data_IF_513750217487
#
_entry.id   IF_513750217487
#
_cell.length_a   1.000
_cell.length_b   1.000
_cell.length_c   1.000
_cell.angle_alpha   90.00
_cell.angle_beta   90.00
_cell.angle_gamma   90.00
#
_symmetry.space_group_name_H-M   'P 1'
#
loop_
_entity.id
_entity.type
_entity.pdbx_description
1 polymer ?
#
# COMPACT_ATOMS: atom_id res chain seq x y z
N UNK A 1 -1.46 14.62 24.35
CA UNK A 1 -1.22 16.30 24.37
C UNK A 1 -1.41 17.19 23.30
N UNK A 2 -1.60 17.15 21.83
CA UNK A 2 -2.33 17.35 20.83
C UNK A 2 -3.75 17.31 20.09
N UNK A 3 -4.03 15.98 20.78
CA UNK A 3 -5.28 15.12 20.07
C UNK A 3 -5.96 14.72 21.72
N UNK A 4 -7.40 15.15 21.55
CA UNK A 4 -8.23 14.23 22.58
C UNK A 4 -8.40 12.83 22.43
N UNK A 5 -8.76 11.90 23.25
CA UNK A 5 -8.68 10.53 23.15
C UNK A 5 -9.94 10.26 22.57
N UNK A 6 -10.92 10.66 21.87
CA UNK A 6 -11.81 11.06 21.40
C UNK A 6 -11.57 10.79 20.34
N UNK A 7 -10.95 12.09 19.74
CA UNK A 7 -10.63 12.46 18.07
C UNK A 7 -9.29 11.47 17.68
N UNK A 8 -8.58 10.85 18.58
CA UNK A 8 -7.65 9.54 18.37
C UNK A 8 -8.71 8.01 18.13
N UNK A 9 -9.56 8.35 18.97
CA UNK A 9 -10.46 7.00 18.54
C UNK A 9 -11.57 7.13 17.62
N UNK A 10 -11.50 7.97 16.95
CA UNK A 10 -12.45 8.24 16.36
C UNK A 10 -11.50 8.28 14.40
N UNK A 11 -10.54 8.78 15.02
CA UNK A 11 -9.37 8.74 13.25
C UNK A 11 -8.92 7.43 13.42
N UNK A 12 -8.96 6.18 14.34
CA UNK A 12 -8.62 5.11 14.10
C UNK A 12 -9.62 4.21 13.78
N UNK A 13 -11.16 4.28 13.75
CA UNK A 13 -11.85 3.56 13.38
C UNK A 13 -12.37 4.10 12.07
N UNK A 14 -12.32 5.51 11.37
CA UNK A 14 -12.20 6.12 10.24
C UNK A 14 -11.21 5.27 9.52
N UNK A 15 -10.13 5.30 9.84
CA UNK A 15 -8.51 4.54 9.21
C UNK A 15 -9.12 3.10 8.99
N UNK A 16 -9.64 2.11 9.88
CA UNK A 16 -10.05 0.92 9.84
C UNK A 16 -11.11 0.31 8.72
N UNK A 17 -12.34 1.79 9.02
CA UNK A 17 -12.94 1.01 8.56
C UNK A 17 -12.87 1.59 6.63
N UNK A 18 -12.39 2.21 5.67
CA UNK A 18 -11.17 2.16 4.90
C UNK A 18 -10.72 1.59 4.26
N UNK A 19 -9.70 1.16 5.53
CA UNK A 19 -8.89 0.00 5.05
C UNK A 19 -9.33 -1.42 4.85
N UNK A 20 -10.37 -1.76 5.66
CA UNK A 20 -11.65 -2.83 5.14
C UNK A 20 -11.83 -3.11 4.10
N UNK A 21 -12.27 -1.71 4.07
CA UNK A 21 -12.82 -1.90 2.35
C UNK A 21 -12.02 -1.45 1.53
N UNK A 22 -11.15 -1.13 1.13
CA UNK A 22 -10.01 -1.38 0.36
C UNK A 22 -9.35 -2.65 0.66
N UNK A 23 -8.78 -2.91 1.00
CA UNK A 23 -8.79 -4.20 1.43
C UNK A 23 -9.41 -5.23 0.36
N UNK A 24 -10.56 -5.53 0.95
CA UNK A 24 -12.07 -6.21 0.60
C UNK A 24 -12.04 -5.62 -1.22
N UNK A 25 -12.23 -4.82 -1.70
CA UNK A 25 -12.40 -4.32 -2.99
C UNK A 25 -10.76 -4.84 -4.00
N UNK A 26 -9.48 -4.74 -3.44
CA UNK A 26 -8.37 -4.32 -3.82
C UNK A 26 -7.85 -6.32 -3.79
N UNK A 27 -8.60 -7.24 -2.46
CA UNK A 27 -8.11 -8.62 -2.66
C UNK A 27 -9.29 -9.25 -3.93
N UNK A 28 -10.54 -9.00 -3.84
CA UNK A 28 -11.63 -9.29 -5.12
C UNK A 28 -10.50 -9.06 -6.37
N UNK A 29 -10.20 -8.17 -6.62
CA UNK A 29 -9.16 -7.69 -7.74
C UNK A 29 -8.20 -8.28 -8.67
N UNK A 30 -7.36 -8.52 -7.33
CA UNK A 30 -6.03 -9.62 -7.38
C UNK A 30 -6.82 -10.91 -7.88
N UNK A 31 -7.59 -11.48 -6.59
CA UNK A 31 -7.98 -12.92 -6.75
C UNK A 31 -8.78 -13.03 -7.81
N UNK A 32 -9.40 -12.43 -8.64
CA UNK A 32 -10.22 -12.29 -10.14
C UNK A 32 -8.80 -12.51 -10.88
N UNK A 33 -7.95 -11.95 -10.96
CA UNK A 33 -6.96 -12.21 -11.75
C UNK A 33 -6.28 -13.12 -11.68
N UNK A 34 -5.84 -13.48 -10.59
CA UNK A 34 -5.56 -14.92 -10.90
C UNK A 34 -6.28 -16.00 -11.21
N UNK A 35 -7.66 -16.02 -10.87
CA UNK A 35 -8.54 -16.83 -11.08
C UNK A 35 -8.60 -17.04 -13.26
N UNK A 36 -8.60 -15.92 -13.65
CA UNK A 36 -8.02 -15.75 -15.22
C UNK A 36 -7.07 -14.59 -15.67
N UNK A 37 -6.05 -15.08 -15.43
CA UNK A 37 -4.60 -14.35 -15.87
C UNK A 37 -4.68 -14.00 -17.08
N UNK A 38 -5.42 -14.54 -18.32
CA UNK A 38 -5.01 -14.51 -19.73
C UNK A 38 -6.25 -13.38 -20.70
N UNK A 39 -7.18 -13.12 -19.47
CA UNK A 39 -8.41 -12.21 -19.69
C UNK A 39 -7.34 -10.46 -20.01
N UNK A 40 -6.69 -10.33 -19.12
CA UNK A 40 -6.27 -8.92 -18.61
C UNK A 40 -4.94 -9.20 -19.08
N UNK A 41 -4.03 -8.73 -20.66
CA UNK A 41 -3.53 -8.30 -20.82
C UNK A 41 -2.77 -6.54 -20.85
N UNK A 42 -1.75 -6.71 -21.34
CA UNK A 42 -1.32 -4.91 -20.81
C UNK A 42 -2.53 -4.34 -21.63
N UNK A 43 -2.50 -2.41 -22.21
CA UNK A 43 -1.51 -2.00 -20.83
C UNK A 43 -2.80 -2.26 -19.19
N UNK A 44 -3.72 -2.90 -19.24
CA UNK A 44 -4.41 -2.93 -18.26
C UNK A 44 -4.05 -3.46 -16.89
N UNK A 45 -2.73 -4.24 -17.38
CA UNK A 45 -2.06 -4.91 -16.04
C UNK A 45 -1.30 -4.24 -15.25
N UNK A 46 -0.61 -2.97 -15.31
CA UNK A 46 -0.34 -2.28 -13.92
C UNK A 46 -1.81 -1.72 -13.10
N UNK A 47 -2.98 -2.25 -13.42
CA UNK A 47 -4.10 -2.16 -12.40
C UNK A 47 -3.77 -2.97 -11.25
N UNK A 48 -3.99 -4.29 -11.61
CA UNK A 48 -3.47 -5.40 -10.44
C UNK A 48 -2.05 -5.14 -9.44
N UNK A 49 -1.36 -4.87 -9.94
CA UNK A 49 -0.22 -4.87 -9.30
C UNK A 49 -0.40 -3.19 -8.27
N UNK A 50 -1.05 -2.40 -8.92
CA UNK A 50 -1.70 -1.51 -8.13
C UNK A 50 -2.49 -1.70 -6.81
N UNK A 51 -3.59 -2.67 -7.46
CA UNK A 51 -4.11 -3.24 -6.64
C UNK A 51 -3.51 -4.11 -5.50
N UNK A 52 -2.59 -4.69 -5.63
CA UNK A 52 -1.57 -5.99 -4.84
C UNK A 52 -1.04 -5.01 -3.71
N UNK A 53 -0.53 -3.51 -4.18
CA UNK A 53 -0.09 -2.97 -3.60
C UNK A 53 -1.28 -2.22 -2.44
N UNK A 54 -1.88 -1.72 -3.07
CA UNK A 54 -3.06 -1.32 -1.99
C UNK A 54 -3.84 -2.11 -0.89
N UNK A 55 -3.24 -3.63 -1.41
CA UNK A 55 -3.46 -4.73 -0.29
C UNK A 55 -3.06 -4.92 0.42
N UNK A 56 -1.73 -5.00 0.41
CA UNK A 56 -0.34 -4.82 1.50
C UNK A 56 -0.55 -3.04 2.43
N UNK A 57 -0.88 -2.31 1.51
CA UNK A 57 -0.86 -1.26 2.22
C UNK A 57 -2.05 -1.21 3.60
N UNK A 58 -3.19 -1.73 3.46
CA UNK A 58 -4.36 -2.04 3.73
C UNK A 58 -4.12 -3.18 4.58
N UNK A 59 -3.97 -4.25 4.97
CA UNK A 59 -2.93 -4.53 5.70
C UNK A 59 -2.28 -4.34 6.58
N UNK A 60 -1.01 -3.43 6.30
CA UNK A 60 -0.39 -2.68 7.37
C UNK A 60 -1.17 -2.08 8.34
N UNK A 61 -2.12 -1.27 7.68
CA UNK A 61 -3.07 0.24 8.52
C UNK A 61 -4.16 -0.94 9.36
N UNK A 62 -4.65 -2.48 8.95
CA UNK A 62 -5.40 -3.24 9.67
C UNK A 62 -4.33 -3.55 10.88
N UNK A 63 -3.55 -3.97 10.32
CA UNK A 63 -2.37 -4.70 11.26
C UNK A 63 -1.81 -3.35 12.41
N UNK A 64 -1.75 -2.41 12.55
CA UNK A 64 -1.32 -1.01 13.10
C UNK A 64 -2.65 -0.75 14.02
N UNK A 65 -4.08 -1.00 13.49
CA UNK A 65 -4.94 -0.74 14.64
C UNK A 65 -4.82 -1.88 15.42
N UNK A 66 -5.05 -3.13 15.25
CA UNK A 66 -4.52 -4.20 15.96
C UNK A 66 -3.65 -4.27 17.04
N UNK A 67 -2.71 -4.15 16.67
CA UNK A 67 -1.44 -3.61 17.53
C UNK A 67 -1.25 -2.31 18.12
N UNK A 68 -2.31 -0.96 17.84
CA UNK A 68 -2.74 -0.35 18.77
C UNK A 68 -1.17 0.88 19.36
N UNK A 69 -0.98 0.83 20.26
CA UNK A 69 -0.03 1.70 20.98
C UNK A 69 0.90 0.78 21.67
N UNK A 70 1.28 -0.90 21.40
CA UNK A 70 2.06 -1.25 21.87
C UNK A 70 3.43 -1.71 20.43
N UNK A 71 2.96 -0.99 19.53
CA UNK A 71 3.65 -1.37 18.60
C UNK A 71 4.33 0.39 18.43
N UNK A 72 3.78 1.67 18.23
CA UNK A 72 3.95 2.77 18.54
C UNK A 72 4.76 3.24 19.48
N UNK A 73 4.32 2.92 20.99
CA UNK A 73 4.98 3.41 21.98
C UNK A 73 6.25 2.99 22.27
N UNK A 74 6.72 3.42 23.50
CA UNK A 74 7.91 3.08 24.24
C UNK A 74 7.55 2.32 25.61
N UNK A 75 7.83 2.04 26.00
CA UNK A 75 7.79 1.75 27.69
C UNK A 75 7.87 2.82 28.22
N UNK A 76 7.07 3.06 29.38
CA UNK A 76 7.35 4.25 30.45
C UNK A 76 8.68 4.42 30.90
N UNK A 77 9.38 5.53 30.66
CA UNK A 77 10.56 5.76 31.23
C UNK A 77 10.69 5.30 32.81
N UNK A 78 9.46 6.26 33.53
CA UNK A 78 9.30 6.34 34.90
C UNK A 78 8.06 5.71 35.21
N UNK A 79 7.52 5.54 36.63
CA UNK A 79 5.92 5.66 36.90
C UNK A 79 5.18 6.74 36.32
N UNK A 80 5.75 7.65 36.79
CA UNK A 80 5.23 9.05 36.20
C UNK A 80 5.27 10.23 34.94
N UNK A 81 5.92 9.15 34.00
CA UNK A 81 6.65 9.34 32.60
C UNK A 81 5.37 9.03 31.60
N UNK A 82 5.35 10.08 30.85
CA UNK A 82 4.36 9.94 29.43
C UNK A 82 4.95 8.59 28.50
N UNK A 83 4.01 8.59 27.96
CA UNK A 83 5.00 7.34 26.53
C UNK A 83 4.86 8.35 25.79
N UNK A 84 6.15 8.08 25.46
CA UNK A 84 6.33 8.42 23.72
C UNK A 84 6.35 7.29 22.47
N UNK A 85 6.31 8.33 20.97
CA UNK A 85 6.09 7.34 20.43
C UNK A 85 7.98 7.02 20.01
N UNK A 86 7.96 6.27 19.41
CA UNK A 86 9.37 5.43 19.02
C UNK A 86 9.88 5.88 18.03
N UNK A 87 11.12 6.35 18.08
CA UNK A 87 12.16 6.96 17.06
C UNK A 87 12.90 6.16 16.31
N UNK A 88 13.20 6.05 15.26
CA UNK A 88 13.61 5.67 14.54
C UNK A 88 13.71 3.99 14.44
N UNK A 89 14.41 3.10 14.20
CA UNK A 89 14.63 1.97 14.12
C UNK A 89 14.47 1.15 15.36
N UNK A 90 14.10 1.80 16.79
CA UNK A 90 14.54 1.08 18.05
C UNK A 90 12.88 -0.06 18.51
N UNK A 91 11.79 -0.57 17.92
CA UNK A 91 11.25 -1.14 17.53
C UNK A 91 11.12 -1.77 16.66
N UNK A 92 11.37 -3.29 16.51
CA UNK A 92 11.08 -4.23 15.20
C UNK A 92 9.87 -3.74 14.03
N UNK A 93 8.70 -3.83 15.67
CA UNK A 93 7.12 -3.61 14.98
C UNK A 93 7.27 -2.65 14.16
N UNK A 94 7.56 -1.35 14.48
CA UNK A 94 7.21 -0.13 13.79
C UNK A 94 7.95 0.01 12.86
N UNK A 95 8.92 -0.39 12.64
CA UNK A 95 9.88 -0.49 11.72
C UNK A 95 9.32 -1.25 10.36
N UNK A 96 8.89 -2.47 10.59
CA UNK A 96 8.25 -3.47 9.56
C UNK A 96 6.72 -2.81 9.24
N UNK A 97 6.27 -2.32 9.97
CA UNK A 97 5.16 -1.51 9.43
C UNK A 97 5.78 -0.24 8.88
N UNK A 98 5.82 0.70 8.87
CA UNK A 98 6.82 1.65 8.25
C UNK A 98 7.31 1.06 6.58
N UNK A 99 8.51 0.54 6.53
CA UNK A 99 8.68 -0.32 5.37
C UNK A 99 7.52 -1.02 4.49
N UNK A 100 6.51 -1.79 5.09
CA UNK A 100 5.80 -2.42 4.67
C UNK A 100 4.83 -1.17 3.72
N UNK A 101 4.42 -0.14 4.58
CA UNK A 101 3.58 0.99 4.26
C UNK A 101 4.56 1.93 3.29
N UNK A 102 5.77 2.28 3.64
CA UNK A 102 6.43 2.95 2.42
C UNK A 102 6.66 2.53 0.82
N UNK A 103 6.95 1.20 1.27
CA UNK A 103 7.36 0.76 0.22
C UNK A 103 6.19 0.16 -1.15
N UNK A 104 5.13 -0.05 -0.43
CA UNK A 104 4.62 -0.68 -1.24
C UNK A 104 3.95 0.85 -1.75
N UNK A 105 3.26 1.81 -1.03
CA UNK A 105 2.71 3.30 -1.25
C UNK A 105 3.77 3.84 -2.79
N UNK A 106 4.97 3.80 -2.31
CA UNK A 106 5.80 4.24 -3.15
C UNK A 106 5.44 3.47 -4.59
N UNK A 107 5.62 2.34 -4.79
CA UNK A 107 5.30 1.28 -5.82
C UNK A 107 4.25 1.70 -6.31
N UNK A 108 2.77 1.42 -5.97
CA UNK A 108 1.82 1.65 -6.18
C UNK A 108 1.62 3.16 -7.30
N UNK A 109 2.43 4.41 -6.46
CA UNK A 109 2.47 5.96 -7.10
C UNK A 109 3.36 5.55 -8.27
N UNK A 110 4.57 4.55 -8.96
CA UNK A 110 5.08 4.31 -10.04
C UNK A 110 4.49 3.49 -10.79
N UNK A 111 3.77 2.45 -10.04
CA UNK A 111 2.37 1.77 -11.26
C UNK A 111 1.45 2.86 -11.53
N UNK A 112 1.30 3.70 -10.58
CA UNK A 112 0.12 4.65 -11.50
C UNK A 112 0.42 5.29 -12.88
N UNK A 113 1.87 6.18 -12.46
CA UNK A 113 2.56 6.36 -13.26
C UNK A 113 3.12 5.61 -14.88
N UNK A 114 3.09 4.45 -15.15
CA UNK A 114 3.43 3.01 -15.91
C UNK A 114 2.08 3.14 -16.31
N UNK A 115 1.04 2.91 -15.43
CA UNK A 115 -0.33 3.13 -16.93
C UNK A 115 -0.42 4.13 -17.14
N UNK A 116 -0.39 5.15 -16.56
CA UNK A 116 -0.58 6.75 -17.53
C UNK A 116 0.26 7.07 -18.63
N UNK A 117 1.56 6.31 -18.64
CA UNK A 117 2.47 6.05 -19.69
C UNK A 117 2.06 4.94 -20.44
N UNK A 118 1.42 3.81 -20.31
CA UNK A 118 1.31 2.18 -21.52
C UNK A 118 -0.16 2.72 -21.95
N UNK A 119 -1.04 3.93 -21.01
CA UNK A 119 -2.11 4.44 -21.81
C UNK A 119 -2.23 5.68 -22.62
N UNK A 120 -0.87 6.33 -22.75
CA UNK A 120 -0.24 6.99 -23.89
C UNK A 120 0.37 6.61 -24.87
N UNK A 121 1.00 5.32 -24.48
CA UNK A 121 1.30 4.33 -25.83
C UNK A 121 0.59 3.61 -26.57
N UNK A 122 -0.39 3.46 -25.85
CA UNK A 122 -1.69 2.91 -26.64
C UNK A 122 -2.56 3.97 -27.10
N UNK A 123 -2.97 5.01 -26.66
CA UNK A 123 -3.96 5.45 -27.23
C UNK A 123 -2.89 7.10 -28.12
N UNK A 124 -2.28 7.45 -27.79
CA UNK A 124 -1.17 8.16 -28.59
C UNK A 124 -0.59 8.08 -29.85
N UNK A 125 0.24 6.95 -29.27
CA UNK A 125 1.20 6.37 -29.98
C UNK A 125 0.97 5.04 -30.64
N UNK A 126 -0.55 4.51 -30.46
CA UNK A 126 -1.09 3.28 -31.25
C UNK A 126 -0.07 2.48 -30.96
N UNK A 127 0.68 1.71 -30.16
CA UNK A 127 1.16 0.66 -29.97
C UNK A 127 0.30 -0.78 -29.50
N UNK A 128 0.88 -1.52 -30.18
CA UNK A 128 -0.10 -2.51 -30.34
C UNK A 128 0.37 -3.42 -28.61
N UNK A 129 -0.83 -4.40 -28.11
CA UNK A 129 -0.55 -4.85 -26.69
C UNK A 129 1.06 -5.68 -26.78
N UNK A 130 1.59 -6.22 -27.67
CA UNK A 130 3.04 -7.28 -27.98
C UNK A 130 3.77 -5.81 -27.88
N UNK A 131 3.60 -4.74 -28.56
CA UNK A 131 5.00 -3.79 -28.35
C UNK A 131 5.49 -3.08 -26.88
N UNK A 132 3.91 -2.99 -25.98
CA UNK A 132 4.11 -2.71 -24.38
C UNK A 132 4.47 -3.49 -23.98
N UNK A 133 4.04 -5.10 -24.29
CA UNK A 133 4.22 -6.29 -22.89
C UNK A 133 5.67 -6.64 -23.34
N UNK A 134 6.38 -6.59 -24.57
CA UNK A 134 7.67 -6.47 -24.68
C UNK A 134 8.66 -5.84 -23.59
N UNK A 135 8.16 -4.44 -23.66
CA UNK A 135 8.31 -4.04 -22.25
C UNK A 135 8.72 -3.76 -20.85
N UNK A 136 7.58 -4.72 -20.34
CA UNK A 136 7.38 -5.31 -19.33
C UNK A 136 8.39 -5.30 -18.10
N UNK A 137 9.06 -5.77 -18.73
CA UNK A 137 10.75 -6.01 -17.75
C UNK A 137 10.97 -4.83 -16.88
N UNK A 138 10.95 -3.98 -17.93
CA UNK A 138 11.62 -2.02 -17.53
C UNK A 138 10.64 -1.49 -16.38
N UNK A 139 9.06 -2.19 -16.91
CA UNK A 139 8.18 -1.37 -16.34
C UNK A 139 8.27 -2.24 -14.77
N UNK A 140 8.79 -3.32 -14.74
CA UNK A 140 8.71 -4.00 -13.26
C UNK A 140 10.01 -3.62 -12.55
N UNK A 141 10.90 -3.27 -13.21
CA UNK A 141 12.20 -2.76 -12.69
C UNK A 141 12.00 -1.26 -12.02
N UNK A 142 11.28 -0.73 -12.60
CA UNK A 142 10.86 0.67 -12.19
C UNK A 142 10.03 0.98 -10.73
N UNK A 143 9.20 -0.25 -10.78
CA UNK A 143 8.22 0.00 -9.88
C UNK A 143 8.68 -0.99 -8.71
N UNK A 144 9.72 -1.66 -8.83
CA UNK A 144 10.19 -2.50 -7.48
C UNK A 144 11.36 -2.18 -6.83
N UNK A 145 12.44 -1.86 -7.56
CA UNK A 145 13.71 -1.00 -7.25
C UNK A 145 14.00 0.35 -6.56
#
# INVERSE_FOLDING_TARGET
>A
MFFSQEETRFARLWILTWSVLCCASTFFTVTTYLVDMQRFRYPERPIIFLSGCYTMVSVAYIAGFVLQERVVCNERFSEDGYRTVVQGTKKEGCTILFMMLYFFSMASSIWWVILSLTWFLAAGMKWGHEAIEANSQYFHLAAWA
#
